data_IF_301331222071
#
_entry.id   IF_301331222071
#
_cell.length_a   1.000
_cell.length_b   1.000
_cell.length_c   1.000
_cell.angle_alpha   90.00
_cell.angle_beta   90.00
_cell.angle_gamma   90.00
#
_symmetry.space_group_name_H-M   'P 1'
#
loop_
_entity.id
_entity.type
_entity.pdbx_description
1 polymer ?
#
# COMPACT_ATOMS: atom_id res chain seq x y z
N UNK A 1 -6.45 -17.87 24.82
CA UNK A 1 -6.05 -17.26 23.96
C UNK A 1 -4.95 -17.43 22.84
N UNK A 2 -5.26 -18.55 21.67
CA UNK A 2 -4.54 -19.06 20.54
C UNK A 2 -4.05 -17.66 20.34
N UNK A 3 -2.51 -17.47 20.56
CA UNK A 3 -1.69 -17.19 19.89
C UNK A 3 -1.11 -17.48 18.75
N UNK A 4 -2.04 -17.18 17.79
CA UNK A 4 -1.47 -17.51 16.36
C UNK A 4 0.21 -16.88 16.01
N UNK A 5 1.01 -18.42 15.96
CA UNK A 5 2.19 -17.83 16.06
C UNK A 5 2.77 -17.26 15.10
N UNK A 6 3.85 -16.70 14.79
CA UNK A 6 4.37 -15.35 13.76
C UNK A 6 4.05 -16.15 12.09
N UNK A 7 4.32 -17.44 12.00
CA UNK A 7 4.44 -17.90 10.95
C UNK A 7 3.30 -18.53 10.25
N UNK A 8 1.94 -18.24 11.03
CA UNK A 8 1.09 -18.51 10.39
C UNK A 8 -0.17 -16.96 9.73
N UNK A 9 0.49 -16.09 10.04
CA UNK A 9 -0.40 -15.02 9.47
C UNK A 9 -0.31 -14.58 7.99
N UNK A 10 -0.82 -14.76 7.03
CA UNK A 10 -1.24 -14.44 5.94
C UNK A 10 -1.38 -12.87 5.71
N UNK A 11 -0.07 -12.25 4.78
CA UNK A 11 -0.56 -11.16 4.37
C UNK A 11 -1.05 -10.72 2.60
N UNK A 12 -1.50 -10.29 2.32
CA UNK A 12 -1.43 -9.39 1.06
C UNK A 12 -1.00 -7.97 0.68
N UNK A 13 0.06 -7.99 -0.43
CA UNK A 13 0.19 -6.49 -0.79
C UNK A 13 0.09 -6.73 -2.50
N UNK A 14 -0.62 -5.50 -2.22
CA UNK A 14 -0.86 -5.11 -3.85
C UNK A 14 0.34 -4.04 -4.44
N UNK A 15 0.65 -4.25 -5.56
CA UNK A 15 1.76 -3.47 -6.00
C UNK A 15 3.23 -3.53 -5.48
N UNK A 16 3.47 -5.50 -5.12
CA UNK A 16 4.76 -5.65 -5.08
C UNK A 16 5.47 -5.92 -5.96
N UNK A 17 5.66 -5.81 -6.86
CA UNK A 17 6.41 -6.17 -8.15
C UNK A 17 7.59 -5.09 -8.43
N UNK A 18 7.06 -3.83 -7.38
CA UNK A 18 8.46 -2.77 -7.12
C UNK A 18 8.08 -2.02 -6.24
N UNK A 19 9.22 -1.02 -5.55
CA UNK A 19 9.03 0.23 -5.03
C UNK A 19 8.78 -0.22 -3.39
N UNK A 20 8.07 0.02 -2.69
CA UNK A 20 7.18 0.51 -1.40
C UNK A 20 6.97 -1.05 -1.19
N UNK A 21 5.96 -1.47 -2.13
CA UNK A 21 4.98 -2.61 -2.00
C UNK A 21 6.35 -3.76 -1.92
N UNK A 22 7.54 -3.87 -2.85
CA UNK A 22 8.39 -4.99 -3.16
C UNK A 22 9.28 -5.11 -1.44
N UNK A 23 9.34 -3.81 -1.20
CA UNK A 23 10.44 -3.53 -0.19
C UNK A 23 8.89 -4.32 1.19
N UNK A 24 8.19 -3.45 1.02
CA UNK A 24 7.07 -4.17 2.45
C UNK A 24 6.91 -5.50 2.44
N UNK A 25 6.66 -6.03 1.27
CA UNK A 25 6.67 -7.38 1.29
C UNK A 25 7.99 -8.27 1.33
N UNK A 26 8.53 -8.19 1.19
CA UNK A 26 9.91 -8.59 1.77
C UNK A 26 10.42 -8.89 3.25
N UNK A 27 9.91 -7.85 3.82
CA UNK A 27 10.18 -7.16 5.42
C UNK A 27 9.32 -8.05 5.90
N UNK A 28 7.95 -8.26 5.30
CA UNK A 28 7.09 -9.24 6.54
C UNK A 28 7.32 -10.76 5.99
N UNK A 29 8.02 -11.10 5.09
CA UNK A 29 8.57 -12.24 4.74
C UNK A 29 9.71 -12.59 5.82
N UNK A 30 10.55 -11.99 5.58
CA UNK A 30 11.90 -11.86 6.48
C UNK A 30 11.14 -11.99 7.91
N UNK A 31 9.87 -11.29 8.51
CA UNK A 31 9.45 -11.14 9.44
C UNK A 31 8.49 -12.01 9.81
N UNK A 32 8.64 -13.42 9.16
CA UNK A 32 7.71 -14.85 9.36
C UNK A 32 6.48 -14.87 9.02
N UNK A 33 5.87 -13.82 8.37
CA UNK A 33 5.10 -14.20 8.02
C UNK A 33 4.55 -14.76 6.18
N UNK A 34 3.80 -15.28 5.99
CA UNK A 34 3.02 -15.36 4.37
C UNK A 34 2.73 -14.66 3.44
N UNK A 35 3.15 -14.11 2.70
CA UNK A 35 3.34 -13.22 1.55
C UNK A 35 2.74 -13.24 0.38
N UNK A 36 1.27 -13.10 0.09
CA UNK A 36 0.62 -13.22 -1.33
C UNK A 36 1.26 -12.02 -1.86
N UNK A 37 2.19 -12.00 -2.96
CA UNK A 37 2.86 -10.42 -3.81
C UNK A 37 1.57 -10.44 -5.01
N UNK A 38 0.90 -9.38 -4.90
CA UNK A 38 0.07 -8.82 -6.41
C UNK A 38 0.52 -7.92 -7.34
N UNK A 39 -0.09 -7.93 -8.11
CA UNK A 39 0.43 -6.58 -9.08
C UNK A 39 0.31 -7.03 -10.59
N UNK A 40 0.36 -6.52 -11.47
CA UNK A 40 -0.23 -6.75 -13.17
C UNK A 40 1.16 -7.89 -13.99
N UNK A 41 2.40 -7.28 -13.79
CA UNK A 41 3.38 -8.10 -14.21
C UNK A 41 4.00 -9.61 -13.40
N UNK A 42 3.37 -10.69 -13.70
CA UNK A 42 4.52 -11.94 -13.10
C UNK A 42 5.44 -11.82 -12.84
N UNK A 43 6.31 -11.41 -14.21
CA UNK A 43 8.03 -11.48 -13.94
C UNK A 43 8.63 -10.82 -12.93
N UNK A 44 7.80 -9.13 -12.57
CA UNK A 44 8.39 -8.54 -11.69
C UNK A 44 8.19 -8.83 -10.20
N UNK A 45 6.81 -10.10 -10.13
CA UNK A 45 6.46 -10.47 -8.60
C UNK A 45 7.55 -11.44 -8.40
N UNK A 46 7.89 -12.15 -9.33
CA UNK A 46 8.65 -13.54 -8.83
C UNK A 46 10.27 -12.78 -9.18
N UNK A 47 10.78 -11.67 -9.66
CA UNK A 47 11.62 -11.37 -9.28
C UNK A 47 12.11 -10.68 -7.78
N UNK A 48 11.04 -9.95 -7.52
CA UNK A 48 10.46 -9.41 -6.32
C UNK A 48 10.89 -10.33 -5.39
N UNK A 49 10.42 -11.39 -5.33
CA UNK A 49 10.29 -12.58 -4.34
C UNK A 49 11.62 -13.17 -4.42
N UNK A 50 12.40 -13.55 -5.63
CA UNK A 50 13.84 -13.89 -5.16
C UNK A 50 14.49 -12.91 -4.74
N UNK A 51 14.09 -11.75 -4.76
CA UNK A 51 15.36 -10.42 -4.27
C UNK A 51 15.19 -10.52 -2.52
N UNK A 52 13.44 -11.48 -2.00
CA UNK A 52 13.12 -11.41 -0.82
C UNK A 52 14.51 -12.39 -0.28
N UNK A 53 15.12 -11.68 0.78
CA UNK A 53 15.82 -12.70 1.99
C UNK A 53 14.57 -13.83 2.55
N UNK A 54 15.25 -14.75 2.61
CA UNK A 54 14.47 -15.67 3.61
C UNK A 54 15.28 -16.19 4.75
N UNK A 55 15.07 -15.54 5.78
CA UNK A 55 15.93 -16.31 7.24
C UNK A 55 15.45 -17.91 7.59
N UNK A 56 14.69 -18.58 6.59
CA UNK A 56 13.55 -19.78 7.30
C UNK A 56 14.01 -20.87 6.20
N UNK A 57 14.44 -20.54 4.83
CA UNK A 57 14.96 -21.24 3.86
C UNK A 57 13.84 -22.24 3.62
N UNK A 58 12.12 -21.31 3.28
CA UNK A 58 11.09 -21.47 2.54
C UNK A 58 10.46 -20.64 2.14
N UNK A 59 11.16 -20.05 1.31
CA UNK A 59 10.30 -18.67 0.51
C UNK A 59 9.42 -19.52 -0.36
N UNK A 60 9.53 -20.61 -1.19
CA UNK A 60 8.46 -21.44 -2.02
C UNK A 60 7.39 -21.29 -1.06
N UNK A 61 6.97 -21.63 0.06
CA UNK A 61 6.41 -21.58 0.52
C UNK A 61 5.04 -20.19 1.70
N UNK A 62 6.28 -19.52 1.53
CA UNK A 62 5.86 -17.71 2.01
C UNK A 62 5.54 -16.94 1.33
N UNK A 63 6.39 -16.46 0.34
CA UNK A 63 6.10 -15.78 -0.79
C UNK A 63 5.26 -17.05 -2.22
N UNK A 64 4.13 -15.75 -2.32
CA UNK A 64 3.31 -16.60 -3.67
C UNK A 64 2.76 -15.12 -4.54
N UNK A 65 3.46 -15.65 -5.65
CA UNK A 65 3.15 -14.32 -6.86
C UNK A 65 1.77 -14.40 -7.23
N UNK A 66 0.57 -13.45 -7.25
CA UNK A 66 -0.55 -13.65 -8.20
C UNK A 66 -0.77 -12.52 -8.65
N UNK A 67 -0.65 -12.74 -9.99
CA UNK A 67 -1.08 -11.20 -11.08
C UNK A 67 -2.53 -11.15 -10.86
N UNK A 68 -2.77 -9.52 -10.81
CA UNK A 68 -3.87 -9.05 -10.78
C UNK A 68 -4.09 -7.66 -11.17
N UNK A 69 -4.85 -7.13 -11.72
CA UNK A 69 -4.85 -5.40 -12.21
C UNK A 69 -6.02 -5.06 -10.78
N UNK A 70 -5.80 -4.47 -10.09
CA UNK A 70 -6.84 -3.99 -8.98
C UNK A 70 -7.97 -2.80 -9.62
N UNK A 71 -7.39 -2.44 -10.85
CA UNK A 71 -8.78 -1.58 -11.17
C UNK A 71 -9.78 -2.29 -11.99
N UNK A 72 -9.40 -3.88 -12.36
CA UNK A 72 -10.89 -5.00 -12.48
C UNK A 72 -11.62 -5.95 -11.52
N UNK A 73 -12.52 -5.49 -11.57
CA UNK A 73 -13.44 -5.89 -10.28
C UNK A 73 -13.62 -7.96 -10.15
N UNK A 74 -12.99 -8.31 -11.65
CA UNK A 74 -12.80 -9.61 -11.78
C UNK A 74 -11.18 -10.24 -11.24
N UNK A 75 -10.96 -9.70 -11.72
CA UNK A 75 -9.24 -10.06 -11.31
C UNK A 75 -9.28 -9.66 -10.18
N UNK A 76 -9.60 -8.50 -8.98
CA UNK A 76 -9.67 -8.70 -7.61
C UNK A 76 -10.45 -9.57 -7.28
N UNK A 77 -11.48 -10.01 -7.68
CA UNK A 77 -12.40 -11.46 -6.84
C UNK A 77 -11.33 -12.55 -6.95
N UNK A 78 -10.41 -12.61 -8.48
CA UNK A 78 -9.64 -13.87 -8.39
C UNK A 78 -8.32 -13.93 -7.26
N UNK A 79 -8.30 -12.90 -7.14
CA UNK A 79 -7.31 -12.41 -6.41
C UNK A 79 -7.15 -13.19 -4.80
N UNK A 80 -8.45 -12.91 -4.72
CA UNK A 80 -8.86 -12.63 -2.96
C UNK A 80 -9.80 -14.41 -2.60
N UNK A 81 -10.61 -14.91 -4.18
CA UNK A 81 -10.48 -16.58 -4.00
C UNK A 81 -9.07 -17.15 -4.17
N UNK A 82 -8.20 -17.04 -4.64
CA UNK A 82 -6.63 -17.45 -4.73
C UNK A 82 -7.02 -17.59 -2.92
N UNK A 83 -6.44 -16.25 -1.96
CA UNK A 83 -6.32 -16.29 -1.09
C UNK A 83 -7.09 -17.08 0.07
N UNK A 84 -8.13 -17.00 0.12
CA UNK A 84 -9.30 -17.90 0.87
C UNK A 84 -8.96 -19.51 0.45
N UNK A 85 -9.06 -19.77 -0.42
CA UNK A 85 -8.75 -21.33 -1.41
C UNK A 85 -7.54 -21.68 -0.77
N UNK A 86 -6.28 -20.80 -0.42
CA UNK A 86 -5.08 -21.41 0.14
C UNK A 86 -5.05 -21.40 1.06
N UNK A 87 -4.73 -20.32 2.07
CA UNK A 87 -5.01 -19.88 3.43
C UNK A 87 -6.56 -20.13 4.42
N UNK A 88 -7.57 -19.94 3.75
CA UNK A 88 -8.31 -20.18 4.76
C UNK A 88 -9.13 -18.60 5.64
N UNK A 89 -8.13 -17.71 5.47
CA UNK A 89 -7.90 -16.37 6.20
C UNK A 89 -7.13 -15.23 5.44
N UNK A 90 -7.14 -14.18 5.76
CA UNK A 90 -6.45 -12.91 5.30
C UNK A 90 -6.00 -11.98 6.72
N UNK A 91 -4.89 -12.01 7.41
CA UNK A 91 -4.72 -11.24 8.35
C UNK A 91 -3.79 -9.30 7.97
N UNK A 92 -3.67 -9.32 7.09
CA UNK A 92 -3.26 -8.24 6.87
C UNK A 92 -3.31 -8.03 5.27
N UNK A 93 -3.87 -6.91 4.86
CA UNK A 93 -3.76 -6.27 3.26
C UNK A 93 -3.40 -5.07 3.46
N UNK A 94 -2.07 -4.80 2.80
CA UNK A 94 -1.76 -3.32 2.23
C UNK A 94 -2.01 -3.35 0.77
N UNK A 95 -2.92 -2.32 1.01
CA UNK A 95 -3.31 -1.54 -0.54
C UNK A 95 -2.35 -0.57 -0.92
N UNK A 96 -1.10 -0.70 -1.57
CA UNK A 96 -0.34 -0.14 -2.20
C UNK A 96 0.00 0.21 -3.58
N UNK A 97 -0.84 -0.78 -4.37
CA UNK A 97 -0.97 -0.75 -6.08
C UNK A 97 -1.23 0.80 -6.12
N UNK A 98 -0.06 1.62 -6.91
CA UNK A 98 -1.05 3.07 -6.80
C UNK A 98 0.18 3.43 -8.20
N UNK A 99 -0.73 4.82 -8.83
CA UNK A 99 0.17 5.32 -10.12
C UNK A 99 0.31 6.92 -9.68
N UNK A 100 1.58 7.33 -10.35
CA UNK A 100 1.80 8.96 -10.75
C UNK A 100 1.03 9.22 -11.68
N UNK A 101 0.28 10.58 -11.61
CA UNK A 101 0.36 11.11 -13.51
C UNK A 101 1.25 11.73 -13.25
N UNK A 102 1.96 12.12 -14.28
CA UNK A 102 2.51 12.97 -14.92
C UNK A 102 2.26 14.41 -14.29
N UNK A 103 3.22 15.37 -13.80
CA UNK A 103 2.79 16.51 -13.77
C UNK A 103 2.26 17.57 -14.59
N UNK A 104 1.38 18.02 -14.57
CA UNK A 104 0.78 19.09 -15.95
C UNK A 104 -0.36 20.08 -15.09
N UNK A 105 -0.30 21.33 -15.96
CA UNK A 105 -1.31 21.88 -15.40
C UNK A 105 -3.04 21.54 -15.07
N UNK A 106 -3.54 22.25 -14.50
CA UNK A 106 -5.05 21.71 -14.62
C UNK A 106 -6.16 21.30 -15.46
N UNK A 107 -5.85 22.09 -16.68
CA UNK A 107 -6.75 22.77 -17.63
C UNK A 107 -6.37 21.24 -18.79
N UNK A 108 -4.90 20.90 -19.13
CA UNK A 108 -4.18 20.36 -19.79
C UNK A 108 -4.32 18.59 -19.26
N UNK A 109 -4.90 18.59 -18.03
CA UNK A 109 -4.72 16.95 -17.50
C UNK A 109 -5.97 16.38 -18.45
N UNK A 110 -5.65 15.40 -18.88
CA UNK A 110 -6.96 14.10 -19.75
C UNK A 110 -7.97 13.64 -19.17
N UNK A 111 -9.33 13.27 -19.32
CA UNK A 111 -9.66 12.50 -18.56
C UNK A 111 -9.20 11.02 -18.63
N UNK A 112 -8.52 10.96 -19.77
CA UNK A 112 -7.88 9.52 -19.20
C UNK A 112 -6.68 9.28 -18.02
N UNK A 113 -6.03 10.10 -17.82
CA UNK A 113 -4.91 10.10 -16.87
C UNK A 113 -5.76 10.11 -15.88
N UNK A 114 -6.71 11.55 -15.59
CA UNK A 114 -7.84 11.17 -14.17
C UNK A 114 -8.55 10.10 -13.61
N UNK A 115 -8.85 9.12 -14.98
CA UNK A 115 -9.95 8.02 -14.84
C UNK A 115 -8.13 7.31 -14.26
N UNK A 116 -7.56 6.94 -14.86
CA UNK A 116 -6.32 6.03 -14.96
C UNK A 116 -5.75 5.83 -12.97
N UNK A 117 -5.50 7.50 -12.52
CA UNK A 117 -5.52 7.56 -11.50
C UNK A 117 -6.24 7.21 -9.94
N UNK A 118 -7.47 7.34 -10.24
CA UNK A 118 -9.35 7.10 -9.83
C UNK A 118 -8.91 5.74 -9.44
N UNK A 119 -9.13 4.64 -11.42
CA UNK A 119 -9.50 3.45 -10.68
C UNK A 119 -8.13 2.89 -10.42
N UNK A 120 -6.90 3.13 -10.45
CA UNK A 120 -5.61 2.23 -9.61
C UNK A 120 -6.16 2.93 -7.92
N UNK A 121 -5.98 4.16 -7.76
CA UNK A 121 -5.57 4.78 -6.46
C UNK A 121 -6.20 4.77 -5.30
N UNK A 122 -7.81 5.00 -5.52
CA UNK A 122 -9.13 5.09 -5.52
C UNK A 122 -10.41 3.64 -5.47
N UNK A 123 -10.52 3.54 -6.73
CA UNK A 123 -11.32 2.72 -7.20
C UNK A 123 -10.77 1.11 -6.52
N UNK A 124 -9.66 0.32 -7.01
CA UNK A 124 -8.64 -0.83 -6.53
C UNK A 124 -8.48 -1.16 -4.88
N UNK A 125 -8.13 0.00 -4.66
CA UNK A 125 -7.65 0.19 -2.82
C UNK A 125 -9.38 -0.36 -2.12
N UNK A 126 -10.83 0.32 -2.92
CA UNK A 126 -11.84 0.31 -2.14
C UNK A 126 -11.79 -1.27 -2.77
N UNK A 127 -12.32 -1.43 -4.00
CA UNK A 127 -12.50 -3.25 -4.43
C UNK A 127 -11.45 -4.20 -3.47
N UNK A 128 -10.47 -4.09 -3.20
CA UNK A 128 -9.75 -4.94 -2.32
C UNK A 128 -10.32 -4.91 -0.52
N UNK A 129 -10.40 -3.28 0.03
CA UNK A 129 -11.25 -3.39 0.96
C UNK A 129 -12.26 -3.84 1.02
N UNK A 130 -13.20 -3.61 0.53
CA UNK A 130 -14.25 -4.84 0.19
C UNK A 130 -14.04 -6.35 0.13
N UNK A 131 -13.10 -6.61 -0.73
CA UNK A 131 -12.58 -8.52 -0.67
C UNK A 131 -12.01 -8.90 0.83
N UNK A 132 -11.09 -8.08 1.19
CA UNK A 132 -10.62 -8.08 2.76
C UNK A 132 -11.60 -8.35 3.93
N UNK A 133 -12.51 -7.56 3.79
CA UNK A 133 -13.83 -7.07 4.79
C UNK A 133 -14.65 -8.93 4.84
N UNK A 134 -15.09 -9.16 3.29
CA UNK A 134 -15.21 -10.45 3.38
C UNK A 134 -14.63 -11.68 4.01
N UNK A 135 -13.65 -11.85 3.90
CA UNK A 135 -12.76 -12.51 4.39
C UNK A 135 -12.94 -12.44 6.23
N UNK A 136 -12.30 -11.24 6.64
CA UNK A 136 -11.95 -10.87 7.73
C UNK A 136 -12.93 -11.44 8.70
N UNK A 137 -14.03 -10.98 8.27
CA UNK A 137 -15.41 -10.65 8.98
C UNK A 137 -15.74 -12.10 9.19
N UNK A 138 -15.21 -13.46 8.19
CA UNK A 138 -16.28 -14.28 8.82
C UNK A 138 -14.49 -16.17 8.55
N UNK A 139 -13.65 -15.09 8.99
CA UNK A 139 -12.71 -16.03 9.42
C UNK A 139 -12.27 -16.10 10.70
N UNK A 140 -11.59 -17.48 11.37
CA UNK A 140 -11.30 -17.95 12.48
C UNK A 140 -9.83 -17.86 13.06
N UNK A 141 -9.19 -17.36 13.76
CA UNK A 141 -10.25 -15.97 14.61
C UNK A 141 -10.56 -15.49 13.83
N UNK A 142 -12.03 -14.13 14.47
CA UNK A 142 -12.24 -12.90 13.51
C UNK A 142 -11.29 -11.94 13.46
N UNK A 143 -10.93 -11.33 12.24
CA UNK A 143 -10.56 -9.85 12.33
C UNK A 143 -9.47 -9.68 11.66
N UNK A 144 -8.82 -8.81 11.47
CA UNK A 144 -7.38 -8.59 10.23
C UNK A 144 -7.15 -7.13 10.36
N UNK A 145 -6.37 -6.90 9.38
CA UNK A 145 -5.60 -5.48 9.50
C UNK A 145 -5.57 -5.16 7.82
N UNK A 146 -5.81 -3.71 7.50
CA UNK A 146 -5.78 -3.20 6.36
C UNK A 146 -5.02 -1.96 6.30
N UNK A 147 -3.77 -1.79 5.80
CA UNK A 147 -2.84 -0.68 5.46
C UNK A 147 -2.75 0.01 4.09
N UNK A 148 -3.77 1.37 4.35
CA UNK A 148 -3.86 2.20 2.65
C UNK A 148 -2.47 3.03 2.78
N UNK A 149 -1.82 2.73 1.45
CA UNK A 149 -0.99 3.67 1.32
C UNK A 149 -1.19 4.87 0.87
N UNK A 150 -1.40 5.91 1.62
CA UNK A 150 -1.47 7.59 1.83
C UNK A 150 -0.52 8.01 0.66
N UNK A 151 -0.06 9.37 1.30
CA UNK A 151 0.78 10.20 0.99
C UNK A 151 0.49 11.65 1.63
N UNK A 152 1.76 11.97 1.92
CA UNK A 152 1.91 13.98 2.30
C UNK A 152 1.09 14.47 1.32
N UNK A 153 1.04 14.00 0.40
CA UNK A 153 -0.05 14.67 -0.74
C UNK A 153 -1.64 14.63 -0.18
N UNK A 154 -2.00 13.72 0.42
CA UNK A 154 -3.36 14.05 1.17
C UNK A 154 -3.32 15.24 2.29
N UNK A 155 -2.29 15.60 2.62
CA UNK A 155 -2.68 16.73 3.54
C UNK A 155 -1.99 18.62 2.53
N UNK A 156 -0.99 17.98 2.12
CA UNK A 156 -0.18 19.45 1.23
C UNK A 156 -0.04 18.85 0.04
N UNK A 157 -0.49 19.30 -1.04
CA UNK A 157 -0.34 19.25 -2.39
C UNK A 157 1.19 19.75 -3.24
N UNK A 158 1.32 19.52 -4.04
CA UNK A 158 2.28 19.41 -5.12
C UNK A 158 1.67 20.67 -6.07
N UNK A 159 2.16 21.69 -7.06
CA UNK A 159 1.54 22.32 -8.25
C UNK A 159 1.41 21.01 -8.86
N UNK A 160 0.66 20.80 -10.01
CA UNK A 160 0.64 20.02 -11.55
C UNK A 160 0.19 18.84 -10.88
N UNK A 161 -0.76 18.34 -9.53
CA UNK A 161 -0.71 16.90 -8.92
C UNK A 161 -1.85 16.29 -8.67
N UNK A 162 -2.82 17.52 -9.55
CA UNK A 162 -4.38 17.30 -9.24
C UNK A 162 -5.06 16.04 -9.10
N UNK A 163 -4.84 14.92 -10.19
CA UNK A 163 -5.37 13.90 -9.92
C UNK A 163 -4.97 13.24 -8.66
N UNK A 164 -3.54 13.01 -8.73
CA UNK A 164 -3.18 12.42 -7.49
C UNK A 164 -3.24 12.42 -6.19
N UNK A 165 -2.94 14.23 -6.04
CA UNK A 165 -3.71 14.55 -5.18
C UNK A 165 -5.30 14.30 -4.40
N UNK A 166 -6.30 14.63 -5.28
CA UNK A 166 -7.77 14.09 -5.39
C UNK A 166 -7.95 12.80 -4.98
N UNK A 167 -6.81 11.43 -5.18
CA UNK A 167 -7.06 10.60 -5.01
C UNK A 167 -6.52 10.04 -3.63
N UNK A 168 -5.44 10.77 -2.83
CA UNK A 168 -4.81 10.42 -2.15
C UNK A 168 -5.45 11.06 -0.94
N UNK A 169 -6.24 12.26 -1.32
CA UNK A 169 -7.07 12.92 0.32
C UNK A 169 -8.39 11.72 0.12
N UNK A 170 -8.81 11.16 -1.01
CA UNK A 170 -10.20 10.49 -1.13
C UNK A 170 -9.65 8.89 -0.16
N UNK A 171 -8.71 8.47 -0.06
CA UNK A 171 -8.35 7.43 0.54
C UNK A 171 -7.98 7.97 1.85
N UNK A 172 -7.75 8.76 2.39
CA UNK A 172 -8.09 9.43 3.63
C UNK A 172 -9.72 8.95 4.19
N UNK A 173 -10.62 9.19 3.31
CA UNK A 173 -11.84 9.12 3.46
C UNK A 173 -11.91 7.65 3.74
N UNK A 174 -11.92 7.12 3.09
CA UNK A 174 -12.31 5.50 2.59
C UNK A 174 -11.33 5.18 3.99
N UNK A 175 -10.49 5.57 4.59
CA UNK A 175 -9.56 4.76 5.53
C UNK A 175 -10.37 5.00 7.17
N UNK A 176 -11.35 5.97 6.70
CA UNK A 176 -12.22 6.41 8.01
C UNK A 176 -13.04 5.50 8.19
N UNK A 177 -14.06 5.55 7.02
CA UNK A 177 -15.23 4.95 6.60
C UNK A 177 -14.75 3.64 6.79
N UNK A 178 -13.96 2.70 6.17
CA UNK A 178 -13.54 1.51 6.73
C UNK A 178 -13.37 1.01 8.16
N UNK A 179 -12.68 1.77 8.61
CA UNK A 179 -12.48 1.93 10.27
C UNK A 179 -13.29 1.88 11.21
N UNK A 180 -14.44 2.55 11.03
CA UNK A 180 -15.98 2.46 11.18
C UNK A 180 -16.81 1.05 11.58
N UNK A 181 -16.60 0.75 9.81
CA UNK A 181 -17.41 -0.55 9.88
C UNK A 181 -16.86 -1.47 10.05
N UNK A 182 -15.40 -1.60 10.56
CA UNK A 182 -14.48 -2.72 10.91
C UNK A 182 -14.75 -3.12 12.43
N UNK A 183 -14.80 -1.91 13.30
CA UNK A 183 -15.15 -2.15 14.62
C UNK A 183 -15.44 -3.51 15.45
N UNK A 184 -16.60 -3.50 14.96
CA UNK A 184 -17.85 -4.27 15.52
C UNK A 184 -17.00 -6.02 15.17
N UNK A 185 -16.37 -6.39 14.06
CA UNK A 185 -15.32 -7.58 13.52
C UNK A 185 -13.92 -7.61 13.64
N UNK A 186 -13.11 -6.53 14.76
CA UNK A 186 -11.77 -6.88 15.32
C UNK A 186 -11.20 -6.16 13.47
N UNK A 187 -11.57 -5.68 12.39
CA UNK A 187 -10.93 -5.23 11.61
C UNK A 187 -10.04 -4.06 11.66
N UNK A 188 -9.23 -3.66 11.90
CA UNK A 188 -8.22 -2.53 12.43
C UNK A 188 -7.95 -2.03 10.81
N UNK A 189 -8.07 -0.56 10.17
CA UNK A 189 -8.19 0.14 9.59
C UNK A 189 -7.06 1.29 9.48
N UNK A 190 -6.31 1.48 8.58
CA UNK A 190 -4.94 2.61 9.11
C UNK A 190 -4.83 3.11 8.00
N UNK A 191 -4.10 3.97 7.99
CA UNK A 191 -2.85 4.68 6.65
C UNK A 191 -1.57 4.98 7.28
N UNK A 192 -0.81 5.00 6.06
CA UNK A 192 0.18 5.36 6.15
C UNK A 192 0.83 6.26 5.07
N UNK A 193 0.85 7.49 5.49
CA UNK A 193 1.34 8.98 4.68
C UNK A 193 3.18 8.98 4.13
N UNK A 194 3.41 8.01 2.96
CA UNK A 194 4.57 7.81 3.21
C UNK A 194 5.22 9.87 2.17
N UNK A 195 6.49 9.84 2.67
CA UNK A 195 6.81 10.86 1.82
C UNK A 195 7.69 10.62 0.45
N UNK A 196 8.69 11.06 0.52
CA UNK A 196 9.90 10.84 -1.02
C UNK A 196 10.63 9.92 -0.73
N UNK A 197 10.30 8.87 -0.80
CA UNK A 197 11.43 7.24 -0.99
C UNK A 197 11.43 7.14 -2.07
N UNK A 198 12.94 6.34 -2.05
CA UNK A 198 13.65 6.15 -3.61
C UNK A 198 13.22 4.92 -4.07
N UNK A 199 12.21 5.18 -5.00
CA UNK A 199 11.56 3.60 -5.98
C UNK A 199 11.79 4.46 -7.05
N UNK A 200 11.37 3.86 -8.12
CA UNK A 200 11.74 3.46 -9.30
C UNK A 200 10.33 4.33 -9.96
N UNK A 201 9.51 4.72 -9.68
CA UNK A 201 8.16 5.81 -9.56
C UNK A 201 8.56 7.34 -8.97
N UNK A 202 9.79 7.29 -8.06
CA UNK A 202 9.87 8.46 -7.62
C UNK A 202 11.79 8.69 -8.46
N UNK A 203 12.16 8.25 -9.27
CA UNK A 203 13.12 8.65 -9.73
C UNK A 203 13.59 9.79 -10.32
N UNK A 204 12.54 10.39 -11.23
CA UNK A 204 12.39 11.62 -11.56
C UNK A 204 11.97 12.89 -10.69
N UNK A 205 11.79 12.38 -9.89
CA UNK A 205 11.98 13.67 -8.70
C UNK A 205 13.25 14.34 -7.99
N UNK A 206 14.75 13.43 -8.19
CA UNK A 206 15.69 13.46 -8.44
C UNK A 206 16.22 14.80 -9.09
N UNK A 207 15.70 15.14 -10.03
CA UNK A 207 16.08 16.56 -11.28
C UNK A 207 15.05 17.81 -10.48
N UNK A 208 14.29 17.55 -9.79
CA UNK A 208 13.59 18.77 -9.48
C UNK A 208 12.19 18.47 -9.22
N UNK A 209 11.36 19.46 -8.36
CA UNK A 209 10.00 19.05 -7.99
C UNK A 209 9.83 20.44 -8.16
N UNK A 210 8.71 20.64 -8.87
CA UNK A 210 7.74 22.47 -8.10
C UNK A 210 7.60 22.58 -7.36
N UNK A 211 7.59 23.73 -6.84
CA UNK A 211 7.29 24.30 -6.08
C UNK A 211 6.01 25.41 -5.39
N UNK A 212 5.66 25.70 -4.49
CA UNK A 212 4.40 26.79 -4.43
C UNK A 212 4.76 27.81 -5.26
N UNK A 213 5.88 28.55 -4.97
CA UNK A 213 6.22 29.45 -5.13
C UNK A 213 7.21 29.35 -7.02
N UNK A 214 6.28 28.74 -7.41
CA UNK A 214 6.72 28.67 -9.14
C UNK A 214 8.47 27.90 -8.97
N UNK A 215 9.26 27.78 -7.91
CA UNK A 215 10.58 27.42 -7.99
C UNK A 215 10.62 25.84 -8.58
N UNK A 216 11.45 25.14 -9.39
CA UNK A 216 12.10 24.15 -9.22
C UNK A 216 13.18 23.53 -8.06
N UNK A 217 12.82 22.49 -7.59
CA UNK A 217 13.83 22.14 -6.08
C UNK A 217 14.08 20.47 -6.06
N UNK A 218 15.22 20.15 -6.41
CA UNK A 218 15.10 19.10 -5.75
C UNK A 218 14.84 18.39 -3.95
N UNK A 219 13.98 17.56 -3.69
CA UNK A 219 13.62 17.12 -2.74
C UNK A 219 14.59 15.80 -1.69
N UNK A 220 14.77 16.32 -0.56
CA UNK A 220 15.05 14.75 0.12
C UNK A 220 14.45 13.58 0.07
N UNK A 221 15.37 12.47 -0.22
CA UNK A 221 13.99 11.35 -0.37
C UNK A 221 15.13 10.55 0.73
N UNK A 222 14.36 9.23 1.50
CA UNK A 222 14.64 8.24 2.45
C UNK A 222 14.86 6.78 1.41
N UNK A 223 14.97 6.14 2.21
CA UNK A 223 15.70 5.01 1.66
C UNK A 223 13.94 4.06 2.17
N UNK A 224 13.57 3.26 0.63
CA UNK A 224 12.50 2.50 0.75
C UNK A 224 12.42 1.60 1.92
N UNK A 225 13.40 1.08 2.75
CA UNK A 225 13.18 0.40 3.75
C UNK A 225 12.61 1.22 4.97
N UNK A 226 12.72 2.15 5.19
CA UNK A 226 11.85 2.76 6.27
C UNK A 226 10.46 2.83 6.25
N UNK A 227 10.04 3.21 4.97
CA UNK A 227 8.77 2.90 4.82
C UNK A 227 7.60 1.31 5.09
N UNK A 228 9.01 0.61 4.56
CA UNK A 228 9.03 -1.21 4.96
C UNK A 228 8.53 -1.12 6.08
N UNK A 229 9.98 -0.53 6.58
CA UNK A 229 9.41 -1.07 8.38
C UNK A 229 8.41 -0.21 9.07
N UNK A 230 8.37 0.70 8.56
CA UNK A 230 7.19 1.65 9.17
C UNK A 230 5.90 1.06 9.26
N UNK A 231 5.58 0.11 8.05
CA UNK A 231 4.19 -0.53 7.40
C UNK A 231 4.75 -1.97 8.47
N UNK A 232 5.43 -2.54 8.65
CA UNK A 232 5.93 -3.59 9.39
C UNK A 232 5.34 -3.53 10.73
N UNK A 233 5.87 -2.35 11.32
CA UNK A 233 5.78 -2.01 12.68
C UNK A 233 3.84 -2.05 12.90
N UNK A 234 2.93 -1.14 12.11
CA UNK A 234 1.62 -0.91 11.83
C UNK A 234 1.34 -2.55 12.03
N UNK A 235 1.57 -3.38 11.16
CA UNK A 235 1.21 -4.67 10.96
C UNK A 235 1.66 -6.01 12.46
N UNK A 236 2.71 -5.66 12.53
CA UNK A 236 2.43 -6.20 13.89
C UNK A 236 1.76 -5.82 15.39
N UNK A 237 1.33 -4.72 15.41
CA UNK A 237 0.49 -4.19 16.19
C UNK A 237 -0.57 -5.44 16.55
N UNK A 238 -0.99 -5.66 18.19
CA UNK A 238 -2.30 -6.67 18.18
C UNK A 238 -3.42 -5.94 17.82
N UNK A 239 -4.18 -6.32 16.98
CA UNK A 239 -5.65 -5.92 16.49
C UNK A 239 -6.75 -4.99 17.49
N UNK A 240 -6.12 -5.06 18.94
CA UNK A 240 -6.98 -3.87 19.67
C UNK A 240 -6.19 -2.87 19.55
N UNK A 241 -5.16 -2.72 19.48
CA UNK A 241 -4.23 -1.38 19.04
C UNK A 241 -4.56 -1.21 17.26
N UNK A 242 -4.44 0.53 17.16
CA UNK A 242 -4.72 0.62 15.52
C UNK A 242 -3.86 2.34 15.45
N UNK A 243 -2.88 2.12 14.99
CA UNK A 243 -2.26 3.22 13.89
C UNK A 243 -3.22 3.98 12.99
N UNK A 244 -4.38 4.77 13.17
CA UNK A 244 -5.21 4.81 12.43
C UNK A 244 -4.37 6.05 11.38
N UNK A 245 -3.28 6.68 11.30
CA UNK A 245 -2.47 7.65 10.76
C UNK A 245 -1.26 7.48 10.85
N UNK A 246 -0.39 7.63 10.37
CA UNK A 246 1.31 7.56 10.27
C UNK A 246 1.54 8.49 9.22
N UNK A 247 2.82 9.57 9.36
CA UNK A 247 3.27 9.91 8.12
C UNK A 247 5.06 9.47 8.76
N UNK A 248 5.76 9.06 7.41
CA UNK A 248 6.56 8.99 7.53
C UNK A 248 7.53 9.35 6.33
N UNK A 249 8.39 10.18 6.20
CA UNK A 249 9.22 11.15 5.20
C UNK A 249 10.61 11.23 5.63
N UNK A 250 10.99 11.49 4.21
CA UNK A 250 12.46 12.16 4.67
C UNK A 250 12.87 13.64 5.56
N UNK A 251 13.54 13.20 6.18
CA UNK A 251 13.83 14.18 7.15
C UNK A 251 14.04 16.03 6.92
N UNK A 252 14.75 16.28 6.20
CA UNK A 252 15.05 17.28 4.90
C UNK A 252 14.14 17.79 3.91
N UNK A 253 12.85 16.98 3.88
CA UNK A 253 12.07 16.70 2.88
C UNK A 253 10.36 17.87 3.16
N UNK A 254 10.73 19.52 2.45
CA UNK A 254 9.88 20.39 3.01
C UNK A 254 8.39 19.86 2.96
N UNK A 255 7.45 19.87 3.96
CA UNK A 255 5.95 19.73 4.36
C UNK A 255 5.53 20.62 5.14
N UNK A 256 5.87 20.37 6.72
CA UNK A 256 5.39 21.81 7.11
C UNK A 256 6.40 23.08 6.80
N UNK A 257 5.62 24.04 6.87
CA UNK A 257 5.77 25.55 6.45
C UNK A 257 6.37 25.27 5.09
N UNK A 258 5.71 24.60 4.53
CA UNK A 258 5.54 24.61 2.68
C UNK A 258 4.27 25.39 2.69
N UNK A 259 4.84 26.98 2.29
CA UNK A 259 3.63 27.87 1.77
C UNK A 259 3.79 29.04 1.14
#
# INVERSE_FOLDING_TARGET
MTTTRPHDRIALVTGAGSGIGRATASALVANGWRVVYSGRRLDALRESIAQAGDPFDDIDERALSVPADVTRPDSVAAMFDFVRARFGRLDLLFNNAGVFTPGMPLEDLSIDLWRAAVDTNLTGAFLCTQQAFRIMKTQSPQGGRIINNGSISAHAPRPHAAAYTATKHAITGLTKAAALDGRNFDVAVGQIDIGNAVTELSAGMASGMPQADGSMRAEARMDVEHAAQAVLHMANLPLEANVMFMTVMATRMPFVGRG
#
